data_IF_811828221744
#
_entry.id   IF_811828221744
#
_cell.length_a   1.000
_cell.length_b   1.000
_cell.length_c   1.000
_cell.angle_alpha   90.00
_cell.angle_beta   90.00
_cell.angle_gamma   90.00
#
_symmetry.space_group_name_H-M   'P 1'
#
loop_
_entity.id
_entity.type
_entity.pdbx_description
1 polymer ?
#
# COMPACT_ATOMS: atom_id res chain seq x y z
N UNK A 1 5.55 -10.05 34.27
CA UNK A 1 5.41 -9.57 32.91
C UNK A 1 3.84 -9.64 32.19
N UNK A 2 3.17 -8.48 32.16
CA UNK A 2 1.52 -8.96 31.67
C UNK A 2 1.95 -7.73 30.33
N UNK A 3 2.23 -8.96 29.20
CA UNK A 3 2.19 -7.97 27.98
C UNK A 3 0.68 -7.84 28.02
N UNK A 4 0.33 -6.45 27.23
CA UNK A 4 -0.54 -5.68 26.84
C UNK A 4 -0.54 -6.31 25.36
N UNK A 5 -1.69 -6.99 24.84
CA UNK A 5 -2.20 -7.05 23.36
C UNK A 5 -2.84 -5.72 22.80
N UNK A 6 -1.70 -5.42 22.20
CA UNK A 6 -1.61 -3.43 22.00
C UNK A 6 -2.99 -3.73 20.84
N UNK A 7 -2.84 -4.65 19.56
CA UNK A 7 -3.71 -4.60 18.56
C UNK A 7 -5.23 -4.68 19.06
N UNK A 8 -5.48 -5.96 19.88
CA UNK A 8 -6.64 -6.31 20.23
C UNK A 8 -7.25 -5.02 21.45
N UNK A 9 -6.18 -4.49 21.91
CA UNK A 9 -6.92 -3.31 22.76
C UNK A 9 -6.94 -2.06 21.44
N UNK A 10 -6.65 -2.07 20.93
CA UNK A 10 -6.97 -0.51 19.94
C UNK A 10 -8.29 -0.70 19.31
N UNK A 11 -8.63 -2.07 18.58
CA UNK A 11 -9.46 -2.05 17.77
C UNK A 11 -10.75 -2.49 18.84
N UNK A 12 -10.63 -2.90 20.68
CA UNK A 12 -11.59 -2.73 20.98
C UNK A 12 -12.18 -1.36 21.97
N UNK A 13 -10.59 -0.13 21.27
CA UNK A 13 -11.29 0.69 21.60
C UNK A 13 -12.05 1.88 21.04
N UNK A 14 -11.70 1.03 19.43
CA UNK A 14 -12.52 1.99 18.52
C UNK A 14 -13.81 1.42 18.78
N UNK A 15 -14.04 -0.31 18.62
CA UNK A 15 -15.35 -0.20 19.22
C UNK A 15 -16.32 -0.02 19.98
N UNK A 16 -15.87 0.31 21.13
CA UNK A 16 -16.56 1.10 22.24
C UNK A 16 -16.71 2.84 21.92
N UNK A 17 -16.28 3.17 20.97
CA UNK A 17 -16.44 4.42 21.22
C UNK A 17 -17.29 4.75 19.88
N UNK A 18 -17.45 3.79 18.89
CA UNK A 18 -17.84 4.20 17.61
C UNK A 18 -19.14 3.41 17.14
N UNK A 19 -18.92 1.71 17.60
CA UNK A 19 -19.65 0.84 17.59
C UNK A 19 -20.66 0.31 18.44
N UNK A 20 -20.31 0.36 19.92
CA UNK A 20 -21.05 -0.25 20.82
C UNK A 20 -22.38 -0.07 20.75
N UNK A 21 -23.57 -0.61 20.54
CA UNK A 21 -24.86 -0.43 20.76
C UNK A 21 -25.41 0.24 21.92
N UNK A 22 -24.73 0.21 22.97
CA UNK A 22 -25.05 0.95 24.02
C UNK A 22 -24.26 2.47 23.98
N UNK A 23 -23.66 3.01 23.24
CA UNK A 23 -22.79 4.69 22.81
C UNK A 23 -24.37 5.31 22.63
N UNK A 24 -24.55 6.71 22.96
CA UNK A 24 -25.79 7.27 23.08
C UNK A 24 -25.30 8.21 21.56
N UNK A 25 -24.23 8.27 21.65
CA UNK A 25 -23.79 9.34 20.27
C UNK A 25 -24.65 8.33 18.51
N UNK A 26 -25.60 9.24 18.25
CA UNK A 26 -26.23 9.08 16.88
C UNK A 26 -25.84 9.01 15.69
N UNK A 27 -24.54 10.12 15.68
CA UNK A 27 -23.50 10.18 14.56
C UNK A 27 -22.53 9.25 14.17
N UNK A 28 -22.93 7.86 14.98
CA UNK A 28 -21.93 6.94 14.73
C UNK A 28 -22.81 5.58 14.47
N UNK A 29 -24.19 5.93 14.55
CA UNK A 29 -25.17 4.34 14.41
C UNK A 29 -25.45 4.34 12.91
N UNK A 30 -24.98 4.90 11.63
CA UNK A 30 -25.23 4.64 10.52
C UNK A 30 -24.31 3.84 9.81
N UNK A 31 -25.11 2.58 8.83
CA UNK A 31 -24.36 1.67 8.53
C UNK A 31 -22.70 1.75 7.53
N UNK A 32 -22.43 3.16 7.15
CA UNK A 32 -21.02 3.54 7.16
C UNK A 32 -20.33 3.82 7.79
N UNK A 33 -20.52 4.28 8.74
CA UNK A 33 -19.59 4.32 10.12
C UNK A 33 -19.28 3.25 10.72
N UNK A 34 -20.25 2.07 11.01
CA UNK A 34 -19.78 1.25 11.28
C UNK A 34 -18.72 -0.09 10.31
N UNK A 35 -19.34 -0.24 9.00
CA UNK A 35 -18.13 -0.16 7.83
C UNK A 35 -16.62 0.38 7.98
N UNK A 36 -16.61 1.76 8.06
CA UNK A 36 -15.28 2.06 8.29
C UNK A 36 -14.95 1.98 9.64
N UNK A 37 -15.72 1.78 10.94
CA UNK A 37 -15.23 1.32 12.07
C UNK A 37 -14.62 -0.21 11.99
N UNK A 38 -15.17 -1.04 11.54
CA UNK A 38 -14.47 -2.79 11.55
C UNK A 38 -13.64 -2.35 10.17
N UNK A 39 -13.32 -1.75 9.41
CA UNK A 39 -11.79 -1.58 8.72
C UNK A 39 -10.94 -1.14 9.40
N UNK A 40 -10.87 -0.01 9.75
CA UNK A 40 -9.98 0.25 11.01
C UNK A 40 -9.68 -0.74 12.25
N UNK A 41 -10.70 -1.71 12.91
CA UNK A 41 -10.42 -1.94 13.67
C UNK A 41 -10.17 -3.83 13.26
N UNK A 42 -9.79 -4.06 11.86
CA UNK A 42 -9.31 -5.13 11.37
C UNK A 42 -7.65 -4.84 10.88
N UNK A 43 -7.41 -3.87 10.89
CA UNK A 43 -6.03 -3.38 9.95
C UNK A 43 -5.63 -2.91 11.29
N UNK A 44 -5.95 -2.63 12.99
CA UNK A 44 -5.42 -2.49 14.20
C UNK A 44 -5.11 -3.66 14.64
N UNK A 45 -6.09 -5.35 14.29
CA UNK A 45 -5.84 -6.08 14.41
C UNK A 45 -4.80 -7.22 13.73
N UNK A 46 -4.85 -6.23 12.56
CA UNK A 46 -4.32 -7.29 11.51
C UNK A 46 -2.49 -6.93 11.32
N UNK A 47 -2.18 -5.96 11.85
CA UNK A 47 -0.82 -5.39 11.59
C UNK A 47 0.45 -6.38 12.06
N UNK A 48 0.16 -7.15 12.59
CA UNK A 48 0.97 -8.60 13.85
C UNK A 48 1.23 -9.61 11.96
N UNK A 49 0.07 -10.10 11.47
CA UNK A 49 -0.55 -10.91 10.75
C UNK A 49 -1.62 -11.06 10.38
N UNK A 50 -1.78 -10.97 8.93
CA UNK A 50 -3.26 -11.33 7.94
C UNK A 50 -3.81 -12.32 8.69
N UNK A 51 -5.24 -12.34 9.01
CA UNK A 51 -6.15 -13.50 9.41
C UNK A 51 -7.46 -12.94 9.22
N UNK A 52 -8.24 -14.43 8.54
CA UNK A 52 -9.71 -14.39 7.78
C UNK A 52 -10.24 -13.61 8.78
N UNK A 53 -11.37 -13.13 8.65
CA UNK A 53 -12.53 -12.13 9.57
C UNK A 53 -13.70 -12.79 9.89
N UNK A 54 -14.08 -13.74 8.85
CA UNK A 54 -14.61 -15.21 8.95
C UNK A 54 -14.34 -16.37 8.61
N UNK A 55 -14.14 -17.37 9.46
CA UNK A 55 -14.58 -18.99 9.66
C UNK A 55 -15.20 -19.77 9.27
N UNK A 56 -15.39 -19.79 7.82
CA UNK A 56 -16.55 -21.00 7.79
C UNK A 56 -16.92 -22.06 8.63
N UNK A 57 -17.52 -21.69 9.16
CA UNK A 57 -18.17 -23.24 10.09
C UNK A 57 -19.53 -22.43 10.46
N UNK A 58 -20.40 -23.58 9.97
CA UNK A 58 -22.27 -23.02 10.31
C UNK A 58 -23.07 -22.10 10.68
N UNK A 59 -21.72 -21.55 11.94
CA UNK A 59 -22.02 -20.29 12.45
C UNK A 59 -20.95 -19.74 11.38
N UNK A 60 -21.22 -18.20 11.51
CA UNK A 60 -20.77 -16.99 11.06
C UNK A 60 -19.97 -16.20 12.11
N UNK A 61 -19.35 -16.68 12.50
CA UNK A 61 -18.25 -15.94 14.05
C UNK A 61 -17.62 -15.09 13.33
N UNK A 62 -17.65 -14.00 13.49
CA UNK A 62 -16.73 -13.05 13.35
C UNK A 62 -15.80 -12.91 14.49
N UNK A 63 -14.06 -13.39 13.77
CA UNK A 63 -13.53 -13.33 14.39
C UNK A 63 -12.36 -12.09 15.32
N UNK A 64 -12.79 -10.89 14.63
CA UNK A 64 -12.82 -9.61 15.39
C UNK A 64 -13.61 -9.20 16.64
N UNK A 65 -15.19 -9.79 16.48
CA UNK A 65 -15.55 -9.72 17.99
C UNK A 65 -15.47 -10.61 18.60
N UNK A 66 -14.80 -12.10 18.42
CA UNK A 66 -14.77 -12.72 19.43
C UNK A 66 -13.15 -12.29 19.97
N UNK A 67 -12.12 -12.02 19.46
CA UNK A 67 -10.95 -11.08 19.84
C UNK A 67 -10.98 -10.13 20.81
N UNK A 68 -12.18 -9.55 20.55
CA UNK A 68 -12.55 -8.65 21.46
C UNK A 68 -13.35 -8.78 22.53
N UNK A 69 -14.02 -9.68 22.60
CA UNK A 69 -15.08 -10.54 23.78
C UNK A 69 -13.75 -11.12 24.53
N UNK A 70 -12.76 -12.27 24.11
CA UNK A 70 -11.83 -12.76 24.80
C UNK A 70 -10.86 -11.88 25.14
N UNK A 71 -10.70 -10.77 25.15
CA UNK A 71 -10.08 -9.59 25.14
C UNK A 71 -10.55 -9.16 26.78
N UNK A 72 -11.22 -8.94 26.89
CA UNK A 72 -12.72 -8.59 27.96
C UNK A 72 -12.20 -9.77 28.97
N UNK A 73 -12.76 -10.86 29.02
CA UNK A 73 -13.03 -11.92 29.98
C UNK A 73 -11.66 -12.48 30.14
N UNK A 74 -10.27 -12.05 29.47
CA UNK A 74 -9.23 -12.56 30.00
C UNK A 74 -8.30 -11.53 30.79
N UNK A 75 -8.48 -10.99 32.18
CA UNK A 75 -7.66 -10.40 32.68
C UNK A 75 -6.01 -10.08 32.71
N UNK A 76 -5.55 -11.04 31.81
CA UNK A 76 -4.59 -11.07 31.41
C UNK A 76 -3.92 -10.00 30.37
N UNK A 77 -4.91 -9.21 29.64
CA UNK A 77 -4.36 -8.24 29.02
C UNK A 77 -4.41 -6.23 29.22
N UNK A 78 -5.06 -6.27 30.67
CA UNK A 78 -5.41 -4.93 31.19
C UNK A 78 -5.62 -3.96 30.41
N UNK A 79 -6.75 -4.23 29.67
CA UNK A 79 -7.70 -3.15 29.13
C UNK A 79 -7.45 -2.08 29.64
N UNK A 80 -8.19 -2.20 30.84
CA UNK A 80 -8.46 -0.77 31.73
C UNK A 80 -6.95 0.39 31.43
N UNK A 81 -5.90 -0.35 32.10
CA UNK A 81 -4.77 0.31 31.31
C UNK A 81 -5.07 1.30 29.80
N UNK A 82 -4.85 0.73 28.62
CA UNK A 82 -5.12 1.29 27.90
C UNK A 82 -6.13 2.59 27.26
N UNK A 83 -7.38 2.27 27.92
CA UNK A 83 -8.04 3.11 28.11
C UNK A 83 -8.09 4.70 29.35
N UNK A 84 -7.26 4.21 29.99
CA UNK A 84 -6.43 5.45 30.55
C UNK A 84 -5.32 6.34 29.81
N UNK A 85 -4.43 5.63 28.98
CA UNK A 85 -4.05 6.21 27.71
C UNK A 85 -4.84 7.13 26.82
N UNK A 86 -5.66 6.92 26.46
CA UNK A 86 -6.57 7.53 25.78
C UNK A 86 -6.63 8.80 25.44
N UNK A 87 -6.15 9.64 26.67
CA UNK A 87 -6.07 11.01 27.07
C UNK A 87 -4.66 11.01 26.73
N UNK A 88 -3.55 10.43 26.52
CA UNK A 88 -2.56 10.81 26.26
C UNK A 88 -2.41 10.39 24.34
N UNK A 89 -2.85 9.68 23.40
CA UNK A 89 -3.12 9.39 22.63
C UNK A 89 -3.95 10.77 21.81
N UNK A 90 -4.95 11.59 22.50
CA UNK A 90 -5.95 12.44 21.98
C UNK A 90 -4.97 13.85 22.38
N UNK A 91 -3.77 14.15 23.23
CA UNK A 91 -3.30 15.18 23.38
C UNK A 91 -1.93 15.14 22.48
N UNK A 92 -1.91 13.91 22.32
CA UNK A 92 -0.84 13.35 20.96
C UNK A 92 -1.10 13.93 20.09
N UNK A 93 -2.58 13.61 19.36
CA UNK A 93 -3.09 14.23 18.14
C UNK A 93 -3.38 15.80 17.98
N UNK A 94 -3.25 16.33 19.09
CA UNK A 94 -3.87 17.46 18.90
C UNK A 94 -2.61 17.90 18.94
N UNK A 95 -1.35 17.92 19.40
CA UNK A 95 -0.14 18.43 19.45
C UNK A 95 0.40 18.02 17.96
N UNK A 96 0.47 17.27 17.45
CA UNK A 96 0.90 17.04 15.99
C UNK A 96 -0.11 17.43 14.97
N UNK A 97 -0.57 17.34 14.86
CA UNK A 97 -2.41 16.91 13.86
C UNK A 97 -2.84 18.59 13.72
N UNK A 98 -3.27 19.18 15.14
CA UNK A 98 -3.99 20.43 15.53
C UNK A 98 -5.95 19.84 15.39
N UNK A 99 -5.56 18.51 15.59
CA UNK A 99 -6.81 17.76 15.87
C UNK A 99 -6.98 16.67 16.90
N UNK A 100 -8.29 16.55 17.57
CA UNK A 100 -8.47 15.55 18.25
C UNK A 100 -8.83 13.91 17.78
N UNK A 101 -8.39 13.25 18.14
CA UNK A 101 -9.18 11.95 17.57
C UNK A 101 -10.34 11.68 17.10
N UNK A 102 -11.37 11.90 17.87
CA UNK A 102 -12.50 12.04 17.13
C UNK A 102 -12.52 13.36 15.84
N UNK A 103 -12.10 14.18 16.19
CA UNK A 103 -11.97 15.01 14.89
C UNK A 103 -11.04 13.89 13.30
N UNK A 104 -9.84 13.72 13.95
CA UNK A 104 -9.44 12.56 12.45
C UNK A 104 -10.43 11.44 12.34
N UNK A 105 -10.70 10.90 12.98
CA UNK A 105 -11.90 9.93 12.70
C UNK A 105 -13.12 10.61 11.84
N UNK A 106 -13.89 11.36 11.85
CA UNK A 106 -14.66 11.94 11.45
C UNK A 106 -14.05 12.24 10.13
N UNK A 107 -13.17 12.77 10.12
CA UNK A 107 -12.74 13.27 8.37
C UNK A 107 -12.43 12.14 7.53
N UNK A 108 -11.36 11.06 8.28
CA UNK A 108 -11.28 9.64 7.74
C UNK A 108 -13.04 8.73 7.22
N UNK A 109 -13.76 9.18 8.06
CA UNK A 109 -15.56 8.97 7.33
C UNK A 109 -15.82 9.82 6.47
N UNK A 110 -15.47 11.18 6.44
CA UNK A 110 -16.39 11.81 5.14
C UNK A 110 -14.93 11.48 4.12
N UNK A 111 -14.08 11.24 4.38
CA UNK A 111 -13.54 10.92 2.90
C UNK A 111 -14.04 9.67 2.56
N UNK A 112 -13.81 8.11 3.46
CA UNK A 112 -14.66 7.12 3.69
C UNK A 112 -15.64 6.95 2.20
N UNK A 113 -16.81 7.55 2.87
CA UNK A 113 -18.43 7.92 2.80
C UNK A 113 -17.90 8.81 1.25
N UNK A 114 -17.14 9.45 0.73
CA UNK A 114 -17.21 10.42 -0.57
C UNK A 114 -16.80 8.95 -1.80
N UNK A 115 -16.02 8.19 -0.87
CA UNK A 115 -15.20 6.95 -1.75
C UNK A 115 -16.28 6.27 -2.50
N UNK A 116 -17.10 5.90 -1.29
CA UNK A 116 -18.19 4.47 -1.15
C UNK A 116 -19.48 5.44 -2.10
N UNK A 117 -19.64 6.73 -2.27
CA UNK A 117 -20.57 7.38 -2.89
C UNK A 117 -20.15 8.10 -4.01
N UNK A 118 -18.99 7.73 -4.87
CA UNK A 118 -18.44 8.08 -5.60
C UNK A 118 -17.88 7.07 -6.88
N UNK A 119 -18.09 5.75 -5.96
CA UNK A 119 -17.93 4.37 -6.63
C UNK A 119 -19.62 4.10 -7.53
N UNK A 120 -19.42 4.29 -8.61
CA UNK A 120 -20.70 4.05 -9.25
C UNK A 120 -21.33 3.08 -9.67
N UNK A 121 -22.04 2.43 -8.19
CA UNK A 121 -21.85 0.76 -7.96
C UNK A 121 -23.49 0.58 -9.10
N UNK A 122 -24.15 1.47 -9.05
CA UNK A 122 -25.69 2.00 -9.77
C UNK A 122 -25.57 0.84 -11.32
N UNK A 123 -24.46 1.17 -11.69
CA UNK A 123 -24.05 0.72 -12.84
C UNK A 123 -23.69 -0.73 -12.82
N UNK A 124 -22.92 -1.47 -12.26
CA UNK A 124 -22.33 -2.40 -11.34
C UNK A 124 -23.33 -3.51 -12.32
N UNK A 125 -23.16 -4.85 -12.43
CA UNK A 125 -23.87 -5.71 -12.46
C UNK A 125 -23.73 -6.85 -10.78
N UNK A 126 -22.80 -6.28 -10.44
CA UNK A 126 -22.58 -7.05 -9.13
C UNK A 126 -22.36 -5.94 -7.92
N UNK A 127 -23.30 -5.08 -7.31
CA UNK A 127 -22.96 -4.09 -6.35
C UNK A 127 -22.33 -4.99 -5.41
N UNK A 128 -22.91 -5.72 -4.98
CA UNK A 128 -21.87 -6.69 -3.77
C UNK A 128 -20.74 -6.90 -3.55
N UNK A 129 -20.34 -7.23 -4.81
CA UNK A 129 -18.64 -7.47 -4.80
C UNK A 129 -17.86 -6.81 -5.18
N UNK A 130 -18.61 -5.50 -6.21
CA UNK A 130 -17.87 -4.17 -6.04
C UNK A 130 -17.24 -3.58 -5.12
N UNK A 131 -18.54 -3.96 -3.99
CA UNK A 131 -18.18 -3.20 -2.85
C UNK A 131 -17.39 -3.63 -1.69
N UNK A 132 -17.32 -5.03 -1.76
CA UNK A 132 -16.55 -5.80 -0.95
C UNK A 132 -15.18 -5.77 -1.54
N UNK A 133 -14.55 -5.80 -2.75
CA UNK A 133 -13.54 -5.76 -3.61
C UNK A 133 -13.02 -4.37 -3.78
N UNK A 134 -13.61 -2.99 -2.90
CA UNK A 134 -13.06 -1.44 -3.20
C UNK A 134 -12.60 -1.43 -1.30
N UNK A 135 -13.65 -2.02 -0.82
CA UNK A 135 -13.36 -2.37 1.14
C UNK A 135 -12.14 -3.00 0.87
N UNK A 136 -11.85 -4.45 0.55
CA UNK A 136 -10.71 -4.92 0.52
C UNK A 136 -9.59 -4.12 0.02
N UNK A 137 -9.41 -3.24 -0.62
CA UNK A 137 -7.94 -2.50 -1.49
C UNK A 137 -8.24 -1.20 0.02
N UNK A 138 -8.46 -0.70 0.38
CA UNK A 138 -9.00 0.33 1.43
C UNK A 138 -8.21 -0.38 2.60
N UNK A 139 -8.74 -1.44 3.11
CA UNK A 139 -7.92 -2.47 4.13
C UNK A 139 -6.70 -2.61 4.14
N UNK A 140 -6.19 -2.91 2.54
CA UNK A 140 -4.71 -3.39 2.30
C UNK A 140 -4.37 -1.76 2.55
N UNK A 141 -4.60 -0.86 1.63
CA UNK A 141 -4.15 0.55 1.84
C UNK A 141 -3.81 0.77 3.61
N UNK A 142 -4.79 0.21 4.35
CA UNK A 142 -5.02 1.00 5.95
C UNK A 142 -3.45 0.37 6.42
N UNK A 143 -3.88 -0.86 6.57
CA UNK A 143 -3.01 -2.11 6.51
C UNK A 143 -1.78 -1.98 6.32
N UNK A 144 -1.51 -1.66 5.18
CA UNK A 144 0.21 -1.50 4.47
C UNK A 144 0.80 -0.17 5.40
N UNK A 145 0.01 1.22 5.64
CA UNK A 145 0.62 2.13 5.85
C UNK A 145 0.78 1.78 7.43
N UNK A 146 -0.04 1.16 8.17
CA UNK A 146 0.36 0.61 9.30
C UNK A 146 1.29 0.00 9.83
N UNK A 147 1.34 -1.15 8.81
CA UNK A 147 2.83 -1.89 9.18
C UNK A 147 3.90 -1.05 8.64
N UNK A 148 3.84 -0.47 7.77
CA UNK A 148 5.02 0.29 7.61
C UNK A 148 4.93 1.41 8.62
N UNK A 149 4.60 2.12 9.39
CA UNK A 149 4.68 2.73 10.22
C UNK A 149 5.25 2.27 11.83
N UNK A 150 4.36 0.95 11.87
CA UNK A 150 4.69 0.26 12.99
C UNK A 150 6.22 -0.46 13.02
N UNK A 151 6.48 -1.03 11.90
CA UNK A 151 8.42 -1.55 11.39
C UNK A 151 9.14 0.03 11.45
N UNK A 152 9.24 1.11 10.80
CA UNK A 152 9.60 2.15 10.89
C UNK A 152 9.90 3.14 12.53
N UNK A 153 8.52 2.81 13.25
CA UNK A 153 8.91 3.51 15.08
C UNK A 153 9.77 2.31 15.71
N UNK A 154 9.49 1.00 15.36
CA UNK A 154 10.18 -0.18 16.07
C UNK A 154 12.09 0.32 15.67
N UNK A 155 12.73 0.48 14.04
CA UNK A 155 13.81 0.19 14.04
C UNK A 155 14.50 1.38 14.58
N UNK A 156 13.89 2.89 14.51
CA UNK A 156 14.09 3.91 14.87
C UNK A 156 14.08 4.02 16.14
N UNK A 157 13.41 3.10 17.10
CA UNK A 157 13.42 2.94 18.78
C UNK A 157 14.82 2.10 18.91
N UNK A 158 15.73 1.11 18.16
CA UNK A 158 16.55 0.47 18.17
C UNK A 158 17.81 1.61 17.57
N UNK A 159 17.72 1.65 16.18
CA UNK A 159 18.91 1.69 15.39
C UNK A 159 19.11 3.26 15.23
N UNK A 160 18.24 4.08 15.21
CA UNK A 160 18.51 5.46 15.05
C UNK A 160 18.55 6.07 13.82
N UNK A 161 18.51 5.30 12.76
CA UNK A 161 19.47 5.15 11.58
C UNK A 161 18.71 5.19 10.03
N UNK A 162 17.14 4.85 10.08
CA UNK A 162 16.38 5.23 8.90
C UNK A 162 16.03 6.83 8.83
N UNK A 163 16.95 7.52 7.53
CA UNK A 163 16.83 8.24 6.95
C UNK A 163 15.51 8.29 6.03
N UNK A 164 14.95 8.65 6.04
CA UNK A 164 13.28 8.80 5.15
C UNK A 164 13.99 9.85 3.95
N UNK A 165 14.24 9.00 3.17
CA UNK A 165 14.27 10.52 1.68
C UNK A 165 13.48 11.19 1.82
N UNK A 166 13.53 12.22 1.26
CA UNK A 166 12.52 13.36 0.82
C UNK A 166 12.42 12.80 -0.63
N UNK A 167 10.80 13.09 -1.10
CA UNK A 167 10.72 13.30 -2.34
C UNK A 167 10.89 13.96 -3.00
N UNK A 168 12.04 14.55 -2.85
CA UNK A 168 13.00 15.75 -3.91
C UNK A 168 14.14 14.52 -4.58
N UNK A 169 14.34 13.89 -3.33
CA UNK A 169 15.76 13.04 -3.11
C UNK A 169 15.18 11.63 -4.23
N UNK A 170 14.05 11.47 -3.77
CA UNK A 170 13.53 10.42 -4.89
C UNK A 170 13.29 10.55 -6.30
N UNK A 171 12.70 11.85 -6.65
CA UNK A 171 12.91 12.20 -7.17
C UNK A 171 14.11 12.34 -8.59
N UNK A 172 15.11 12.99 -7.71
CA UNK A 172 16.39 13.17 -8.60
C UNK A 172 17.15 11.72 -8.97
N UNK A 173 16.81 10.53 -8.15
CA UNK A 173 17.19 9.42 -8.26
C UNK A 173 16.54 8.43 -9.37
N UNK A 174 15.03 8.98 -9.90
CA UNK A 174 14.50 8.48 -10.62
C UNK A 174 14.63 9.25 -12.21
N UNK A 175 15.11 10.77 -11.88
CA UNK A 175 15.60 11.07 -13.24
C UNK A 175 17.04 10.61 -13.12
N UNK A 176 17.92 10.42 -12.89
CA UNK A 176 19.06 10.04 -12.80
C UNK A 176 19.14 8.36 -13.66
N UNK A 177 18.28 7.44 -13.19
CA UNK A 177 17.79 6.48 -13.56
C UNK A 177 17.70 6.63 -15.34
N UNK A 178 16.42 7.67 -15.66
CA UNK A 178 15.74 8.15 -16.48
C UNK A 178 16.68 8.06 -17.42
N UNK A 179 17.38 9.39 -17.65
CA UNK A 179 18.91 9.66 -17.82
C UNK A 179 20.04 8.39 -18.52
N UNK A 180 20.21 7.43 -17.71
CA UNK A 180 20.93 6.70 -17.42
C UNK A 180 20.45 5.81 -18.87
N UNK A 181 19.16 4.96 -18.85
CA UNK A 181 18.39 4.33 -19.89
C UNK A 181 18.57 4.85 -20.96
N UNK A 182 17.84 6.60 -21.36
CA UNK A 182 18.45 7.10 -22.54
C UNK A 182 19.26 7.37 -23.09
N UNK A 183 20.01 7.23 -21.97
CA UNK A 183 21.79 7.01 -22.64
C UNK A 183 22.31 5.79 -23.02
N UNK A 184 21.71 4.95 -22.29
CA UNK A 184 22.04 3.34 -23.22
C UNK A 184 21.52 3.77 -24.86
N UNK A 185 20.41 3.91 -24.92
CA UNK A 185 19.32 3.77 -26.43
C UNK A 185 20.34 4.47 -27.24
N UNK A 186 20.63 5.82 -26.72
CA UNK A 186 21.34 6.95 -27.68
C UNK A 186 22.74 6.18 -28.00
N UNK A 187 23.27 5.24 -27.41
CA UNK A 187 24.79 4.97 -27.32
C UNK A 187 24.74 3.59 -28.57
N UNK A 188 23.47 3.26 -28.91
CA UNK A 188 23.51 2.45 -29.94
C UNK A 188 23.37 2.62 -31.31
N UNK A 189 24.18 2.26 -32.39
CA UNK A 189 24.87 2.43 -33.69
C UNK A 189 23.32 2.26 -34.41
N UNK A 190 23.60 3.36 -35.24
CA UNK A 190 22.23 3.39 -36.45
C UNK A 190 21.82 1.63 -36.88
N UNK A 191 20.30 1.29 -36.94
CA UNK A 191 19.68 0.36 -36.92
C UNK A 191 20.34 -0.64 -38.69
N UNK A 192 21.08 -1.66 -38.70
CA UNK A 192 21.40 -2.03 -39.89
C UNK A 192 20.62 -3.39 -40.49
N UNK A 193 20.15 -4.28 -39.30
CA UNK A 193 19.20 -5.04 -39.64
C UNK A 193 17.85 -4.99 -39.00
N UNK A 194 17.16 -5.66 -39.99
CA UNK A 194 15.88 -5.43 -40.06
C UNK A 194 14.92 -5.84 -38.59
N UNK A 195 15.13 -6.61 -37.90
CA UNK A 195 15.23 -6.45 -36.14
C UNK A 195 15.49 -5.33 -35.26
N UNK A 196 16.96 -4.86 -36.00
CA UNK A 196 16.94 -3.24 -34.64
C UNK A 196 16.66 -2.23 -35.59
N UNK A 197 16.12 -2.35 -37.15
CA UNK A 197 15.24 -1.23 -37.26
C UNK A 197 13.62 -1.13 -37.04
N UNK A 198 13.35 -2.57 -36.94
CA UNK A 198 11.74 -2.84 -35.92
C UNK A 198 12.13 -2.69 -34.30
N UNK A 199 13.15 -2.62 -33.29
CA UNK A 199 13.44 -1.93 -32.38
C UNK A 199 13.32 -0.77 -31.78
N UNK A 200 14.16 -0.35 -32.97
CA UNK A 200 14.01 1.29 -32.78
C UNK A 200 13.04 1.91 -33.26
N UNK A 201 11.97 1.19 -34.16
CA UNK A 201 10.82 1.63 -34.69
C UNK A 201 9.62 1.92 -33.20
N UNK A 202 9.95 0.85 -32.27
CA UNK A 202 9.26 0.45 -30.65
C UNK A 202 9.53 1.97 -30.11
N UNK A 203 10.49 1.88 -29.80
CA UNK A 203 11.34 3.05 -28.77
C UNK A 203 10.71 4.33 -29.13
N UNK A 204 10.76 4.24 -30.68
CA UNK A 204 10.03 5.99 -31.52
C UNK A 204 8.45 5.96 -30.93
N UNK A 205 7.93 4.88 -30.85
CA UNK A 205 6.11 4.57 -31.04
C UNK A 205 6.17 4.75 -29.50
N UNK A 206 7.35 4.23 -28.31
CA UNK A 206 6.76 4.20 -26.66
C UNK A 206 7.18 5.89 -26.58
N UNK A 207 7.98 6.60 -27.00
CA UNK A 207 8.52 7.88 -26.59
C UNK A 207 6.98 8.60 -26.87
N UNK A 208 6.65 8.59 -28.23
CA UNK A 208 5.34 9.34 -28.62
C UNK A 208 4.33 9.17 -27.61
N UNK A 209 4.14 8.28 -26.83
CA UNK A 209 3.23 8.26 -25.91
C UNK A 209 3.38 8.86 -24.36
N UNK A 210 4.78 9.00 -24.16
CA UNK A 210 5.22 9.59 -22.73
C UNK A 210 4.09 10.52 -22.53
N UNK A 211 3.93 11.99 -23.70
CA UNK A 211 3.02 13.12 -22.96
C UNK A 211 1.49 12.52 -22.92
N UNK A 212 1.32 11.31 -23.61
CA UNK A 212 -0.55 11.53 -23.99
C UNK A 212 -1.60 10.01 -22.87
N UNK A 213 -0.22 9.53 -21.97
CA UNK A 213 -0.71 8.35 -21.58
C UNK A 213 -0.44 8.83 -19.86
N UNK A 214 -1.99 9.01 -19.52
CA UNK A 214 -2.11 8.84 -17.75
C UNK A 214 -2.17 8.08 -16.76
N UNK A 215 -2.42 7.95 -15.97
CA UNK A 215 -2.44 7.13 -14.60
C UNK A 215 -3.63 6.43 -15.39
N UNK A 216 -2.94 4.93 -15.81
CA UNK A 216 -4.12 3.44 -15.82
C UNK A 216 -3.54 2.64 -16.13
N UNK A 217 -4.00 1.76 -16.66
CA UNK A 217 -3.57 0.02 -17.33
C UNK A 217 -3.45 -0.40 -18.57
N UNK A 218 -1.97 -0.32 -19.19
CA UNK A 218 -1.57 -0.39 -20.47
C UNK A 218 -1.30 -1.56 -20.74
N UNK A 219 -1.01 -2.49 -21.63
CA UNK A 219 -0.60 -3.56 -22.01
C UNK A 219 0.54 -3.65 -23.66
N UNK A 220 1.43 -3.93 -23.01
CA UNK A 220 2.61 -4.14 -23.81
C UNK A 220 2.67 -5.09 -24.58
N UNK A 221 2.32 -5.29 -25.78
CA UNK A 221 2.28 -6.73 -26.73
C UNK A 221 3.19 -6.52 -27.31
N UNK A 222 4.24 -7.19 -27.41
CA UNK A 222 5.69 -7.14 -28.45
C UNK A 222 6.39 -8.64 -28.81
N UNK A 223 6.41 -9.03 -29.59
CA UNK A 223 7.18 -10.22 -29.77
C UNK A 223 8.61 -10.63 -29.10
N UNK A 224 8.86 -11.99 -28.89
CA UNK A 224 10.00 -12.12 -28.42
C UNK A 224 10.97 -11.96 -29.05
N UNK A 225 12.41 -11.22 -28.16
CA UNK A 225 13.35 -10.47 -28.79
C UNK A 225 13.43 -9.12 -29.15
N UNK A 226 11.88 -8.41 -28.72
CA UNK A 226 11.86 -7.05 -29.23
C UNK A 226 12.50 -6.12 -28.00
N UNK A 227 13.40 -6.61 -27.05
CA UNK A 227 13.78 -5.94 -25.70
C UNK A 227 12.71 -5.19 -25.18
N UNK A 228 11.96 -6.20 -24.75
CA UNK A 228 10.64 -6.31 -23.85
C UNK A 228 11.27 -5.62 -22.53
N UNK A 229 12.14 -6.04 -21.50
CA UNK A 229 12.51 -5.79 -20.44
C UNK A 229 13.10 -4.81 -20.07
N UNK A 230 14.28 -3.94 -21.34
CA UNK A 230 14.51 -2.55 -21.15
C UNK A 230 13.54 -1.51 -21.99
N UNK A 231 12.80 -1.51 -22.22
CA UNK A 231 11.32 -0.63 -22.99
C UNK A 231 10.32 -0.79 -21.51
N UNK A 232 9.90 -1.83 -21.37
CA UNK A 232 9.36 -1.38 -19.90
C UNK A 232 9.78 -0.43 -18.99
N UNK A 233 11.21 -0.66 -18.31
CA UNK A 233 11.87 0.09 -17.90
C UNK A 233 11.80 1.86 -18.03
N UNK A 234 12.32 1.78 -19.20
CA UNK A 234 12.42 2.95 -20.16
C UNK A 234 11.07 3.85 -20.04
N UNK A 235 10.09 3.10 -20.29
CA UNK A 235 8.99 3.52 -20.17
C UNK A 235 8.33 3.57 -18.76
N UNK A 236 8.92 2.45 -18.00
CA UNK A 236 8.19 3.00 -16.30
C UNK A 236 8.60 4.09 -16.06
N UNK A 237 10.05 4.43 -16.09
CA UNK A 237 11.12 4.97 -15.45
C UNK A 237 10.49 6.80 -16.26
N UNK A 238 10.01 6.92 -17.33
CA UNK A 238 9.60 7.98 -17.55
C UNK A 238 8.54 8.52 -17.26
N UNK A 239 7.00 7.03 -16.62
CA UNK A 239 6.36 7.48 -15.82
C UNK A 239 6.40 8.02 -14.46
N UNK A 240 7.29 6.98 -13.73
CA UNK A 240 7.79 7.73 -12.64
C UNK A 240 7.78 9.17 -12.45
N UNK A 241 8.85 9.61 -13.69
CA UNK A 241 9.52 10.75 -13.36
C UNK A 241 7.71 11.82 -13.62
N UNK A 242 7.17 11.36 -15.22
CA UNK A 242 5.80 12.98 -15.30
C UNK A 242 4.79 12.58 -14.35
N UNK A 243 4.64 11.50 -13.83
CA UNK A 243 3.08 10.90 -12.81
C UNK A 243 4.02 11.05 -11.04
N UNK A 244 4.93 11.71 -10.94
CA UNK A 244 5.60 12.28 -9.54
C UNK A 244 5.66 10.22 -8.70
N UNK A 245 5.65 9.35 -9.08
CA UNK A 245 5.81 7.93 -8.85
C UNK A 245 6.76 7.59 -7.96
N UNK A 246 7.08 7.19 -6.75
CA UNK A 246 8.52 7.09 -6.53
C UNK A 246 8.91 5.63 -6.27
N UNK A 247 8.29 5.10 -6.86
CA UNK A 247 8.44 2.71 -6.51
C UNK A 247 8.10 2.48 -7.91
N UNK A 248 9.09 1.44 -8.54
CA UNK A 248 8.27 0.18 -9.99
C UNK A 248 8.15 -0.55 -8.97
N UNK A 249 7.09 -1.56 -8.97
CA UNK A 249 7.53 -2.84 -9.02
C UNK A 249 7.09 -4.13 -10.31
N UNK A 250 8.11 -4.85 -10.52
CA UNK A 250 8.01 -5.44 -11.32
C UNK A 250 8.12 -6.86 -11.15
N UNK A 251 7.34 -7.84 -11.20
CA UNK A 251 6.66 -9.36 -11.47
C UNK A 251 6.96 -9.82 -12.23
N UNK A 252 7.49 -11.28 -12.04
CA UNK A 252 7.34 -12.50 -13.04
C UNK A 252 7.20 -13.32 -12.46
N UNK A 253 6.14 -14.42 -13.39
CA UNK A 253 5.87 -15.78 -12.74
C UNK A 253 7.36 -16.62 -12.30
N UNK A 254 8.70 -16.40 -13.23
CA UNK A 254 9.22 -17.35 -12.82
C UNK A 254 10.78 -16.76 -12.25
N UNK A 255 11.34 -17.75 -11.43
CA UNK A 255 12.77 -16.91 -10.37
C UNK A 255 13.64 -16.27 -11.83
N UNK A 256 13.79 -16.98 -12.85
CA UNK A 256 15.03 -17.04 -14.13
C UNK A 256 14.80 -15.87 -14.47
N UNK A 257 13.19 -15.44 -14.77
CA UNK A 257 12.78 -14.19 -15.19
C UNK A 257 13.21 -13.00 -14.13
N UNK A 258 13.38 -12.84 -13.19
CA UNK A 258 13.49 -12.22 -12.37
C UNK A 258 14.86 -11.96 -11.65
N UNK A 259 15.88 -12.82 -12.44
CA UNK A 259 17.17 -12.86 -11.83
C UNK A 259 17.72 -11.87 -12.96
N UNK A 260 17.48 -12.50 -14.27
CA UNK A 260 17.87 -12.09 -15.34
C UNK A 260 17.31 -10.24 -15.38
N UNK A 261 16.33 -9.99 -15.22
CA UNK A 261 15.65 -8.79 -15.41
C UNK A 261 16.27 -8.22 -14.12
N UNK A 262 16.47 -8.18 -13.00
CA UNK A 262 17.41 -7.77 -11.97
C UNK A 262 18.81 -7.36 -12.46
N UNK A 263 19.36 -8.48 -12.78
CA UNK A 263 20.65 -8.10 -13.64
C UNK A 263 20.91 -7.20 -14.62
N UNK A 264 19.95 -7.37 -15.25
CA UNK A 264 19.79 -6.18 -16.47
C UNK A 264 19.55 -4.84 -16.31
N UNK A 265 19.03 -4.85 -15.29
CA UNK A 265 18.28 -3.73 -14.69
C UNK A 265 19.81 -2.54 -14.08
N UNK A 266 20.45 -3.67 -13.24
CA UNK A 266 21.70 -3.29 -12.50
C UNK A 266 22.32 -2.48 -13.53
N UNK A 267 22.16 -3.09 -14.53
CA UNK A 267 23.73 -3.23 -15.46
C UNK A 267 23.83 -1.80 -16.01
N UNK A 268 21.89 -1.81 -16.64
CA UNK A 268 21.58 -0.56 -17.40
C UNK A 268 21.25 0.68 -16.36
N UNK A 269 21.36 0.65 -15.28
CA UNK A 269 20.76 1.73 -14.22
C UNK A 269 22.49 2.27 -13.49
N UNK A 270 23.14 1.18 -13.78
CA UNK A 270 24.49 1.20 -12.89
C UNK A 270 24.36 1.09 -11.34
N UNK A 271 23.74 1.07 -11.07
CA UNK A 271 23.25 0.68 -9.65
C UNK A 271 22.81 -0.09 -8.68
N UNK A 272 23.38 -0.94 -7.55
CA UNK A 272 22.29 -2.14 -6.80
C UNK A 272 21.65 -1.29 -5.64
N UNK A 273 21.43 0.05 -4.93
CA UNK A 273 21.28 -0.18 -4.20
C UNK A 273 19.94 0.16 -4.37
N UNK A 274 19.36 0.46 -5.07
CA UNK A 274 17.91 0.85 -5.63
C UNK A 274 17.06 -0.16 -5.80
N UNK A 275 17.70 -1.37 -6.42
CA UNK A 275 17.00 -2.34 -6.86
C UNK A 275 17.05 -3.36 -5.97
N UNK A 276 16.01 -4.18 -5.04
CA UNK A 276 15.74 -4.76 -4.30
C UNK A 276 14.92 -6.02 -5.47
N UNK A 277 16.09 -7.46 -5.28
CA UNK A 277 15.58 -8.65 -5.30
C UNK A 277 14.11 -8.70 -4.24
N UNK A 278 13.52 -9.70 -4.32
CA UNK A 278 12.55 -10.23 -3.73
C UNK A 278 11.91 -11.62 -3.45
N UNK A 279 12.54 -12.79 -3.99
CA UNK A 279 12.25 -13.66 -4.15
C UNK A 279 13.04 -15.15 -3.14
N UNK A 280 12.21 -16.31 -3.10
CA UNK A 280 12.63 -17.37 -2.29
C UNK A 280 14.58 -17.93 -2.20
N UNK A 281 15.06 -17.81 -3.25
CA UNK A 281 16.64 -17.37 -3.35
C UNK A 281 17.56 -16.47 -2.88
N UNK A 282 17.05 -15.18 -2.59
CA UNK A 282 17.33 -14.30 -1.77
C UNK A 282 17.72 -14.70 -0.28
N UNK A 283 19.56 -14.45 0.08
CA UNK A 283 19.82 -14.94 0.90
C UNK A 283 20.04 -13.76 1.48
N UNK A 284 19.22 -13.16 2.17
CA UNK A 284 19.72 -11.86 3.54
C UNK A 284 21.11 -12.14 3.73
#
# INVERSE_FOLDING_TARGET
NTSVNHSSAGAKYLYQIYCDIGNKNEDFKSPICQSYTEILMYAIEAHHGVFDIGTYNKQVINSIYQRIEHYTLNRKYRYDLVKDYANSINEYCNKSYKLSLKEIFKKGLEEYSSIIENLDLKKSKNQYIDFYYYNHCIIRLILSILKNEDIYDTINAYEKIIDKKTYDENQAIIEYFYQQIEAEYGSYPPPTSDINKVRASIVDVIRTRYDTDSNGIYKLDLPTGAGKTKLSLLYSLHQMKNNHKNKMIYIAPFLSILEQNAYEYRKTLANDKYILEHHSNVVD
#
